data_IF_555312580929
#
_entry.id   IF_555312580929
#
_cell.length_a   1.000
_cell.length_b   1.000
_cell.length_c   1.000
_cell.angle_alpha   90.00
_cell.angle_beta   90.00
_cell.angle_gamma   90.00
#
_symmetry.space_group_name_H-M   'P 1'
#
loop_
_entity.id
_entity.type
_entity.pdbx_description
1 polymer ?
#
# COMPACT_ATOMS: atom_id res chain seq x y z
N UNK A 1 17.00 50.53 42.09
CA UNK A 1 15.79 50.41 41.81
C UNK A 1 15.46 49.29 41.14
N UNK A 2 15.39 48.08 41.92
CA UNK A 2 15.39 46.68 41.86
C UNK A 2 14.46 45.59 42.50
N UNK A 3 13.35 46.73 43.40
CA UNK A 3 12.38 46.08 44.57
C UNK A 3 11.31 46.42 44.04
N UNK A 4 10.70 46.92 43.82
CA UNK A 4 9.34 46.90 42.86
C UNK A 4 9.00 45.65 41.69
N UNK A 5 10.16 45.31 41.30
CA UNK A 5 9.66 43.79 39.99
C UNK A 5 9.49 42.71 40.80
N UNK A 6 9.78 42.21 42.14
CA UNK A 6 9.81 41.13 43.17
C UNK A 6 8.33 40.91 44.14
N UNK A 7 7.75 42.24 44.34
CA UNK A 7 6.52 42.59 44.86
C UNK A 7 5.19 42.15 43.75
N UNK A 8 5.12 42.60 42.66
CA UNK A 8 3.95 42.24 41.64
C UNK A 8 4.71 40.65 41.02
N UNK A 9 4.64 39.61 41.06
CA UNK A 9 4.52 38.68 39.91
C UNK A 9 4.20 38.91 38.94
N UNK A 10 5.00 38.97 38.17
CA UNK A 10 4.77 39.20 36.83
C UNK A 10 4.08 38.86 36.01
N UNK A 11 2.46 38.78 35.74
CA UNK A 11 1.67 38.44 34.46
C UNK A 11 2.82 38.61 33.21
N UNK A 12 3.06 37.09 32.80
CA UNK A 12 3.56 37.31 32.03
C UNK A 12 2.58 38.04 30.38
N UNK A 13 3.30 39.21 29.57
CA UNK A 13 2.52 39.92 28.48
C UNK A 13 2.08 38.92 27.93
N UNK A 14 1.01 38.97 27.00
CA UNK A 14 -0.15 38.25 26.00
C UNK A 14 1.01 37.58 24.81
N UNK A 15 1.91 38.73 24.60
CA UNK A 15 3.37 38.50 23.47
C UNK A 15 3.97 37.40 24.13
N UNK A 16 4.75 37.39 25.67
CA UNK A 16 5.68 36.45 26.18
C UNK A 16 4.99 35.26 26.26
N UNK A 17 3.69 34.86 26.58
CA UNK A 17 3.17 33.97 26.49
C UNK A 17 2.51 33.78 24.82
N UNK A 18 2.86 34.04 24.08
CA UNK A 18 2.30 33.26 22.68
C UNK A 18 4.30 32.79 22.27
N UNK A 19 5.19 33.72 22.71
CA UNK A 19 6.21 33.19 22.23
C UNK A 19 6.75 31.90 22.84
N UNK A 20 5.96 31.84 23.77
CA UNK A 20 6.79 30.53 25.12
C UNK A 20 5.41 29.68 24.67
N UNK A 21 4.25 29.57 23.98
CA UNK A 21 3.57 28.45 23.35
C UNK A 21 4.50 28.26 21.93
N UNK A 22 4.80 29.22 21.06
CA UNK A 22 5.08 28.75 20.11
C UNK A 22 6.83 28.10 20.02
N UNK A 23 7.57 28.58 20.94
CA UNK A 23 8.70 27.75 21.52
C UNK A 23 8.64 26.16 21.69
N UNK A 24 7.59 25.93 22.76
CA UNK A 24 7.12 24.62 23.23
C UNK A 24 6.67 24.08 22.19
N UNK A 25 5.22 24.50 21.24
CA UNK A 25 5.33 23.96 20.08
C UNK A 25 6.16 23.06 18.87
N UNK A 26 7.25 24.31 18.61
CA UNK A 26 8.39 24.05 17.37
C UNK A 26 9.08 22.61 18.41
N UNK A 27 9.49 22.89 19.63
CA UNK A 27 9.83 21.94 20.40
C UNK A 27 9.37 20.33 20.17
N UNK A 28 8.33 20.42 20.76
CA UNK A 28 7.47 19.34 20.97
C UNK A 28 7.27 18.58 19.15
N UNK A 29 7.15 19.63 18.10
CA UNK A 29 6.60 18.70 16.80
C UNK A 29 8.41 18.68 16.59
N UNK A 30 9.35 18.89 16.88
CA UNK A 30 10.56 18.19 16.63
C UNK A 30 10.85 17.24 17.12
N UNK A 31 10.45 16.86 18.36
CA UNK A 31 10.65 15.19 18.84
C UNK A 31 9.60 14.48 18.26
N UNK A 32 8.49 14.87 17.74
CA UNK A 32 8.10 14.06 17.14
C UNK A 32 7.92 13.70 15.85
N UNK A 33 8.50 14.47 15.15
CA UNK A 33 9.34 14.32 13.72
C UNK A 33 10.67 13.59 13.78
N UNK A 34 11.44 13.50 14.95
CA UNK A 34 12.79 12.99 15.25
C UNK A 34 12.31 11.58 15.57
N UNK A 35 11.17 11.44 16.28
CA UNK A 35 10.62 10.01 17.05
C UNK A 35 10.41 9.13 15.65
N UNK A 36 9.67 9.85 14.60
CA UNK A 36 9.26 8.95 13.55
C UNK A 36 10.49 8.93 12.76
N UNK A 37 11.31 10.01 12.47
CA UNK A 37 12.72 9.24 11.93
C UNK A 37 13.38 8.05 12.17
N UNK A 38 13.41 8.00 13.28
CA UNK A 38 13.51 6.66 14.12
C UNK A 38 13.09 5.37 14.54
N UNK A 39 11.77 4.73 13.69
CA UNK A 39 10.26 4.29 13.36
C UNK A 39 9.98 4.14 15.02
N UNK A 40 10.42 5.21 16.14
CA UNK A 40 9.72 5.03 17.26
C UNK A 40 7.83 5.57 17.08
N UNK A 41 7.18 4.90 16.00
CA UNK A 41 6.27 5.80 15.83
C UNK A 41 4.95 5.91 16.85
N UNK A 42 5.01 5.11 18.29
CA UNK A 42 3.93 5.57 19.42
C UNK A 42 4.65 6.77 20.21
N UNK A 43 5.95 6.70 20.39
CA UNK A 43 6.32 7.95 20.72
C UNK A 43 6.10 9.54 19.88
N UNK A 44 6.04 9.25 18.80
CA UNK A 44 6.20 10.19 17.44
C UNK A 44 4.95 10.68 17.56
N UNK A 45 3.54 9.57 17.52
CA UNK A 45 2.28 9.95 17.75
C UNK A 45 2.00 10.99 19.09
N UNK A 46 2.76 10.21 20.32
CA UNK A 46 2.45 11.10 21.69
C UNK A 46 3.11 12.63 21.59
N UNK A 47 4.26 13.08 20.75
CA UNK A 47 4.82 14.19 20.58
C UNK A 47 4.25 15.03 19.93
N UNK A 48 3.64 14.62 18.94
CA UNK A 48 2.78 15.34 17.64
C UNK A 48 0.75 15.71 18.10
N UNK A 49 1.10 14.60 18.74
CA UNK A 49 -0.45 14.62 19.56
C UNK A 49 -0.78 16.19 20.61
N UNK A 50 0.38 16.06 21.24
CA UNK A 50 0.95 17.27 22.22
C UNK A 50 1.31 18.39 21.59
N UNK A 51 2.08 18.14 20.09
CA UNK A 51 1.84 19.48 19.36
C UNK A 51 0.70 20.19 18.95
N UNK A 52 -0.14 19.39 18.48
CA UNK A 52 -1.79 19.84 18.16
C UNK A 52 -2.64 20.29 19.07
N UNK A 53 -1.94 20.21 20.50
CA UNK A 53 -3.00 20.33 21.64
C UNK A 53 -2.69 22.01 21.60
N UNK A 54 -1.21 22.38 21.63
CA UNK A 54 -0.55 23.65 21.44
C UNK A 54 -1.42 24.81 20.02
N UNK A 55 -0.82 23.64 18.82
CA UNK A 55 -1.46 24.41 17.50
C UNK A 55 -2.44 23.31 16.59
N UNK A 56 -3.86 23.68 17.17
CA UNK A 56 -4.06 22.15 16.22
C UNK A 56 -4.56 22.74 15.14
N UNK A 57 -4.43 23.83 14.17
CA UNK A 57 -4.17 24.03 13.14
C UNK A 57 -3.00 23.67 11.97
N UNK A 58 -2.11 23.21 12.57
CA UNK A 58 -0.88 22.94 12.15
C UNK A 58 -0.96 21.88 11.09
N UNK A 59 -1.01 22.04 9.69
CA UNK A 59 -1.21 20.71 8.90
C UNK A 59 0.15 19.79 8.64
N UNK A 60 1.06 20.35 8.69
CA UNK A 60 2.43 19.62 8.51
C UNK A 60 2.65 18.70 10.30
N UNK A 61 1.98 19.07 10.99
CA UNK A 61 2.00 18.03 12.41
C UNK A 61 1.03 17.26 12.19
N UNK A 62 0.01 17.12 11.77
CA UNK A 62 -1.41 16.93 11.35
C UNK A 62 -0.60 15.23 10.29
N UNK A 63 -0.06 15.97 9.41
CA UNK A 63 0.45 14.92 8.62
C UNK A 63 1.69 14.01 8.68
N UNK A 64 2.49 14.48 9.86
CA UNK A 64 3.26 13.39 10.44
C UNK A 64 2.65 12.45 11.15
N UNK A 65 1.40 13.25 11.73
CA UNK A 65 0.59 12.23 12.91
C UNK A 65 -0.26 11.38 12.15
N UNK A 66 -0.69 11.44 10.79
CA UNK A 66 -1.34 10.33 10.26
C UNK A 66 -0.04 9.37 9.56
N UNK A 67 0.94 9.57 9.21
CA UNK A 67 2.34 8.68 8.79
C UNK A 67 2.48 7.90 9.93
N UNK A 68 2.60 8.21 11.46
CA UNK A 68 3.05 7.57 12.71
C UNK A 68 1.55 6.58 12.94
N UNK A 69 0.50 7.03 12.46
CA UNK A 69 -0.60 6.38 12.64
C UNK A 69 -0.40 5.03 11.94
N UNK A 70 -0.44 5.43 10.51
CA UNK A 70 -0.50 4.49 9.47
C UNK A 70 0.76 3.10 9.68
N UNK A 71 1.83 3.35 10.46
CA UNK A 71 2.94 2.59 10.64
C UNK A 71 2.15 1.64 12.16
N UNK A 72 2.02 2.51 12.66
CA UNK A 72 1.24 1.86 13.76
C UNK A 72 -0.07 1.05 13.53
N UNK A 73 -0.71 0.91 12.12
CA UNK A 73 -2.42 0.18 12.26
C UNK A 73 -2.94 1.02 12.06
N UNK A 74 -2.87 1.98 13.08
CA UNK A 74 -4.10 2.89 13.81
C UNK A 74 -4.56 3.87 12.46
N UNK A 75 -5.20 3.07 11.38
CA UNK A 75 -5.51 3.55 10.00
C UNK A 75 -6.72 4.19 10.20
N UNK A 76 -7.93 4.12 10.97
CA UNK A 76 -8.73 5.10 10.89
C UNK A 76 -8.40 6.71 11.56
N UNK A 77 -7.16 6.41 13.04
CA UNK A 77 -6.80 7.87 13.36
C UNK A 77 -5.79 8.54 12.27
N UNK A 78 -5.02 7.61 11.54
CA UNK A 78 -4.42 8.11 10.15
C UNK A 78 -5.20 9.14 9.05
N UNK A 79 -6.46 8.09 8.72
CA UNK A 79 -7.47 8.86 7.83
C UNK A 79 -8.39 10.27 8.61
N UNK A 80 -8.77 10.10 9.74
CA UNK A 80 -9.14 11.24 10.46
C UNK A 80 -8.59 12.41 10.70
N UNK A 81 -6.84 12.30 10.41
CA UNK A 81 -5.92 13.38 10.72
C UNK A 81 -5.90 14.25 8.80
N UNK A 82 -5.66 13.07 7.88
CA UNK A 82 -5.92 13.10 6.27
C UNK A 82 -7.01 14.24 6.25
N UNK A 83 -8.17 13.50 6.58
CA UNK A 83 -8.95 14.35 6.53
C UNK A 83 -9.43 15.79 6.40
N UNK A 84 -8.78 15.87 8.34
CA UNK A 84 -9.09 17.21 8.64
C UNK A 84 -7.44 18.37 7.82
N UNK A 85 -6.67 17.69 6.94
CA UNK A 85 -5.67 18.05 5.77
C UNK A 85 -6.29 18.65 4.34
N UNK A 86 -7.15 17.59 4.10
CA UNK A 86 -8.32 17.50 3.09
C UNK A 86 -9.33 19.17 3.15
N UNK A 87 -9.94 18.99 4.28
CA UNK A 87 -10.89 20.06 4.75
C UNK A 87 -10.27 21.22 4.43
N UNK A 88 -8.70 21.49 5.07
CA UNK A 88 -8.40 22.75 5.29
C UNK A 88 -7.84 22.92 3.72
N UNK A 89 -6.91 22.00 2.52
CA UNK A 89 -6.47 22.20 1.34
C UNK A 89 -7.60 21.33 0.69
N UNK A 90 -8.67 21.58 0.15
CA UNK A 90 -9.34 20.97 -0.34
C UNK A 90 -9.19 21.03 -1.81
N UNK A 91 -8.13 21.50 -2.52
CA UNK A 91 -7.53 21.16 -3.99
C UNK A 91 -6.17 20.51 -4.14
N UNK A 92 -5.78 19.46 -2.94
CA UNK A 92 -4.79 19.09 -2.96
C UNK A 92 -5.36 17.32 -2.93
N UNK A 93 -4.67 16.92 -4.36
CA UNK A 93 -5.14 15.58 -4.90
C UNK A 93 -4.18 15.07 -3.78
N UNK A 94 -3.15 14.74 -3.64
CA UNK A 94 -1.85 14.12 -3.02
C UNK A 94 -2.30 13.64 -1.74
N UNK A 95 -3.42 14.69 -0.58
CA UNK A 95 -3.83 14.02 0.12
C UNK A 95 -5.06 13.37 0.39
N UNK A 96 -6.24 13.45 -0.69
CA UNK A 96 -6.61 12.92 -1.00
C UNK A 96 -6.46 11.42 -1.53
N UNK A 97 -5.24 11.13 -2.92
CA UNK A 97 -4.79 9.84 -2.84
C UNK A 97 -4.23 8.75 -1.40
N UNK A 98 -3.38 9.54 -0.64
CA UNK A 98 -2.82 8.99 0.44
C UNK A 98 -4.48 8.44 1.72
N UNK A 99 -5.62 8.94 1.83
CA UNK A 99 -6.93 8.57 1.96
C UNK A 99 -7.32 7.96 1.63
N UNK A 100 -7.26 7.64 0.20
CA UNK A 100 -7.89 6.57 -0.32
C UNK A 100 -6.88 5.09 -0.47
N UNK A 101 -5.69 5.59 0.05
CA UNK A 101 -4.70 4.42 0.21
C UNK A 101 -5.21 3.84 1.34
N UNK A 102 -5.22 4.59 2.48
CA UNK A 102 -5.38 4.58 4.21
C UNK A 102 -6.76 3.58 3.66
N UNK A 103 -8.11 4.08 3.31
CA UNK A 103 -9.20 3.80 3.04
C UNK A 103 -9.26 2.25 2.52
N UNK A 104 -8.31 2.17 1.38
CA UNK A 104 -7.78 0.68 0.63
C UNK A 104 -7.24 -0.26 1.74
N UNK A 105 -6.72 0.23 2.60
CA UNK A 105 -6.07 -0.62 3.89
C UNK A 105 -7.27 -0.99 4.79
N UNK A 106 -8.29 0.02 5.20
CA UNK A 106 -9.21 -0.17 6.20
C UNK A 106 -10.35 -1.47 5.18
N UNK A 107 -9.81 -1.36 4.42
CA UNK A 107 -11.26 -2.34 3.09
C UNK A 107 -12.42 -1.67 3.23
N UNK A 108 -12.22 -0.20 3.51
CA UNK A 108 -13.63 0.65 3.68
C UNK A 108 -13.85 1.36 1.43
N UNK A 109 -13.89 0.28 0.93
CA UNK A 109 -14.27 0.98 -0.28
C UNK A 109 -15.12 1.66 -0.52
N UNK A 110 -16.27 1.71 0.29
CA UNK A 110 -17.14 3.12 0.10
C UNK A 110 -16.74 4.53 0.43
N UNK A 111 -15.30 4.52 1.30
CA UNK A 111 -14.73 5.96 1.72
C UNK A 111 -13.78 6.13 0.95
N UNK A 112 -13.26 4.96 -0.45
CA UNK A 112 -11.92 5.12 -1.08
C UNK A 112 -12.88 5.76 -2.50
N UNK A 113 -13.89 5.37 -2.72
CA UNK A 113 -15.15 5.72 -4.05
C UNK A 113 -15.33 6.75 -3.53
N UNK A 114 -15.65 7.12 -2.92
CA UNK A 114 -16.12 8.99 -2.55
C UNK A 114 -14.59 9.91 -2.65
N UNK A 115 -13.44 9.68 -2.26
CA UNK A 115 -12.15 10.15 -2.48
C UNK A 115 -11.75 10.32 -3.37
N UNK A 116 -12.00 9.58 -4.65
CA UNK A 116 -11.53 9.44 -5.62
C UNK A 116 -12.39 10.36 -6.42
N UNK A 117 -13.70 10.51 -6.33
CA UNK A 117 -15.00 10.84 -6.71
C UNK A 117 -13.91 12.43 -6.66
N UNK A 118 -14.11 12.92 -5.68
CA UNK A 118 -13.60 14.55 -5.08
C UNK A 118 -12.24 14.61 -5.74
N UNK A 119 -11.29 13.31 -6.10
CA UNK A 119 -9.96 13.86 -7.07
C UNK A 119 -10.26 13.74 -8.28
N UNK A 120 -10.75 13.03 -9.00
CA UNK A 120 -11.38 13.17 -10.57
C UNK A 120 -12.17 14.49 -10.69
N UNK A 121 -12.95 15.32 -9.66
CA UNK A 121 -13.23 16.61 -9.80
C UNK A 121 -12.32 17.60 -10.24
N UNK A 122 -11.15 17.27 -9.39
CA UNK A 122 -9.84 18.19 -8.87
C UNK A 122 -9.28 18.18 -10.58
N UNK A 123 -8.61 16.84 -10.96
CA UNK A 123 -8.45 16.59 -11.88
C UNK A 123 -9.03 15.20 -12.68
N UNK A 124 -9.20 15.25 -13.90
CA UNK A 124 -9.60 14.16 -14.07
C UNK A 124 -8.62 13.39 -15.24
N UNK A 125 -7.27 14.19 -15.74
CA UNK A 125 -6.41 13.69 -16.02
C UNK A 125 -5.90 12.31 -14.95
N UNK A 126 -5.97 12.33 -13.78
CA UNK A 126 -4.63 12.10 -12.48
C UNK A 126 -5.20 10.28 -13.01
N UNK A 127 -4.01 9.81 -13.44
CA UNK A 127 -3.75 8.40 -13.81
C UNK A 127 -4.35 7.46 -12.27
N UNK A 128 -3.21 7.93 -11.28
CA UNK A 128 -3.23 7.73 -10.04
C UNK A 128 -4.98 7.02 -9.44
N UNK A 129 -5.58 8.44 -9.36
CA UNK A 129 -6.97 8.68 -9.32
C UNK A 129 -8.01 7.12 -9.93
N UNK A 130 -7.93 7.02 -11.21
CA UNK A 130 -8.08 6.21 -11.65
C UNK A 130 -7.94 4.58 -10.91
N UNK A 131 -6.72 4.03 -11.07
CA UNK A 131 -5.98 3.02 -10.45
C UNK A 131 -6.85 2.54 -8.84
N UNK A 132 -6.63 4.09 -8.44
CA UNK A 132 -7.43 3.39 -6.82
C UNK A 132 -8.85 3.52 -6.68
N UNK A 133 -9.28 4.22 -7.62
CA UNK A 133 -10.71 4.07 -8.12
C UNK A 133 -11.05 2.49 -8.34
N UNK A 134 -10.66 2.54 -9.64
CA UNK A 134 -10.40 0.55 -10.07
C UNK A 134 -10.52 -0.61 -9.02
N UNK A 135 -9.16 -0.28 -7.91
CA UNK A 135 -9.30 -0.94 -6.58
C UNK A 135 -10.47 -1.16 -5.34
N UNK A 136 -11.15 -0.17 -5.58
CA UNK A 136 -12.11 -0.15 -5.13
C UNK A 136 -13.51 -0.63 -5.26
N UNK A 137 -13.44 -0.35 -6.86
CA UNK A 137 -14.75 -0.67 -7.44
C UNK A 137 -13.96 -2.72 -7.16
N UNK A 138 -13.19 -3.53 -7.63
CA UNK A 138 -13.11 -4.63 -7.54
C UNK A 138 -13.38 -4.69 -5.89
N UNK A 139 -13.17 -4.40 -4.82
CA UNK A 139 -13.15 -4.41 -3.66
C UNK A 139 -14.99 -4.65 -3.60
N UNK A 140 -15.02 -3.70 -4.10
CA UNK A 140 -16.90 -3.82 -4.27
C UNK A 140 -17.80 -4.81 -4.89
N UNK A 141 -16.78 -5.25 -5.45
CA UNK A 141 -17.20 -6.50 -6.87
C UNK A 141 -18.03 -5.87 -7.92
N UNK A 142 -17.72 -4.89 -8.24
CA UNK A 142 -17.93 -4.23 -9.39
C UNK A 142 -17.28 -3.98 -10.69
N UNK A 143 -16.78 -5.39 -10.96
CA UNK A 143 -15.65 -5.62 -12.03
C UNK A 143 -15.75 -4.90 -13.07
N UNK A 144 -16.88 -4.80 -13.50
CA UNK A 144 -17.28 -3.74 -14.89
C UNK A 144 -16.58 -2.39 -15.10
N UNK A 145 -17.30 -2.09 -13.66
CA UNK A 145 -16.34 -0.47 -13.26
C UNK A 145 -15.53 -0.02 -13.36
N UNK A 146 -14.49 -1.41 -12.67
CA UNK A 146 -13.00 -1.50 -12.72
C UNK A 146 -12.23 -2.02 -14.23
N UNK A 147 -12.80 -2.26 -14.73
CA UNK A 147 -12.44 -2.47 -16.17
C UNK A 147 -12.01 -1.37 -16.55
N UNK A 148 -13.57 -0.60 -16.85
CA UNK A 148 -13.83 1.04 -17.12
C UNK A 148 -12.33 1.83 -16.59
N UNK A 149 -12.56 2.09 -15.40
CA UNK A 149 -11.39 2.76 -14.59
C UNK A 149 -10.18 2.52 -15.06
N UNK A 150 -10.08 1.33 -15.64
CA UNK A 150 -8.12 0.70 -15.32
C UNK A 150 -8.26 1.03 -17.17
N UNK A 151 -9.30 0.43 -17.67
CA UNK A 151 -9.01 1.47 -19.36
C UNK A 151 -9.09 2.85 -19.37
N UNK A 152 -9.78 3.85 -18.59
CA UNK A 152 -9.35 5.35 -18.91
C UNK A 152 -7.63 5.73 -18.23
N UNK A 153 -7.07 4.63 -17.08
CA UNK A 153 -5.94 4.76 -16.49
C UNK A 153 -4.84 4.78 -17.81
N UNK A 154 -5.31 3.45 -18.30
CA UNK A 154 -3.89 3.01 -19.26
C UNK A 154 -4.76 4.11 -20.70
N UNK A 155 -5.61 4.63 -21.21
CA UNK A 155 -5.77 5.51 -21.85
C UNK A 155 -5.25 7.03 -22.14
N UNK A 156 -4.71 7.05 -20.83
CA UNK A 156 -4.22 8.51 -20.03
C UNK A 156 -2.83 8.28 -20.15
N UNK A 157 -2.32 7.07 -19.31
CA UNK A 157 -0.52 6.64 -19.40
C UNK A 157 -0.66 5.12 -20.17
N UNK A 158 -0.37 4.81 -21.32
CA UNK A 158 -0.21 3.38 -21.92
C UNK A 158 0.97 2.05 -20.83
N UNK A 159 1.92 3.20 -20.22
CA UNK A 159 2.86 2.31 -19.81
C UNK A 159 2.57 1.98 -18.06
N UNK A 160 1.51 2.46 -17.76
CA UNK A 160 0.83 2.06 -16.88
C UNK A 160 0.43 0.60 -16.46
N UNK A 161 1.52 -0.49 -16.39
CA UNK A 161 1.81 -1.67 -16.04
C UNK A 161 0.83 -2.16 -15.02
N UNK A 162 1.04 -1.17 -13.91
CA UNK A 162 0.16 -2.26 -13.13
C UNK A 162 -1.58 -1.79 -13.06
N UNK A 163 -1.71 -1.08 -13.65
CA UNK A 163 -3.08 -0.93 -14.24
C UNK A 163 -3.47 -1.71 -15.25
N UNK A 164 -2.59 -2.46 -15.94
CA UNK A 164 -2.59 -3.20 -17.22
C UNK A 164 -3.01 -4.93 -16.20
N UNK A 165 -2.42 -4.62 -15.64
CA UNK A 165 -2.11 -6.06 -14.97
C UNK A 165 -3.27 -5.99 -13.94
N UNK A 166 -3.93 -5.58 -13.23
CA UNK A 166 -5.05 -5.46 -12.49
C UNK A 166 -5.56 -5.54 -13.52
N UNK A 167 -6.05 -5.04 -13.92
CA UNK A 167 -7.23 -5.08 -15.72
C UNK A 167 -7.41 -6.33 -16.21
N UNK A 168 -6.08 -6.85 -16.34
CA UNK A 168 -5.83 -8.47 -17.16
C UNK A 168 -6.11 -9.22 -15.97
N UNK A 169 -5.81 -9.71 -14.77
CA UNK A 169 -6.48 -10.20 -13.82
C UNK A 169 -8.12 -9.61 -13.48
N UNK A 170 -8.52 -9.35 -13.75
CA UNK A 170 -10.31 -9.24 -13.37
C UNK A 170 -11.15 -9.41 -14.54
N UNK A 171 -9.99 -9.41 -16.00
CA UNK A 171 -10.67 -9.98 -17.14
C UNK A 171 -10.93 -11.39 -16.94
N UNK A 172 -9.38 -12.21 -17.00
CA UNK A 172 -9.23 -13.47 -16.29
C UNK A 172 -10.54 -13.66 -15.53
N UNK A 173 -11.02 -13.46 -14.54
CA UNK A 173 -11.89 -13.54 -13.51
C UNK A 173 -13.15 -13.65 -13.96
N UNK A 174 -13.19 -12.67 -14.94
CA UNK A 174 -14.54 -12.58 -15.57
C UNK A 174 -14.65 -13.72 -17.02
N UNK A 175 -13.52 -14.53 -17.18
CA UNK A 175 -13.71 -15.28 -18.47
C UNK A 175 -12.84 -14.45 -19.84
N UNK A 176 -13.07 -13.43 -19.57
CA UNK A 176 -13.17 -12.21 -20.75
C UNK A 176 -11.53 -12.79 -21.52
N UNK A 177 -11.11 -13.90 -21.93
CA UNK A 177 -9.71 -14.37 -22.08
C UNK A 177 -8.91 -13.52 -23.42
N UNK A 178 -9.84 -13.21 -24.04
CA UNK A 178 -9.13 -12.57 -25.11
C UNK A 178 -8.64 -11.00 -24.73
N UNK A 179 -9.49 -10.44 -24.21
CA UNK A 179 -9.15 -9.44 -23.47
C UNK A 179 -7.79 -9.21 -22.26
N UNK A 180 -8.08 -10.40 -21.41
CA UNK A 180 -6.87 -10.39 -20.58
C UNK A 180 -5.28 -10.97 -21.52
N UNK A 181 -5.52 -11.63 -22.81
CA UNK A 181 -4.75 -12.00 -23.25
C UNK A 181 -3.54 -11.27 -23.83
N UNK A 182 -4.34 -10.06 -24.30
CA UNK A 182 -4.08 -8.64 -24.95
C UNK A 182 -3.20 -7.93 -23.71
N UNK A 183 -3.49 -7.43 -22.71
CA UNK A 183 -2.77 -6.96 -21.52
C UNK A 183 -1.77 -8.22 -20.80
N UNK A 184 -2.07 -8.85 -21.09
CA UNK A 184 -0.96 -10.43 -20.69
C UNK A 184 0.19 -10.12 -21.30
N UNK A 185 0.69 -10.19 -22.85
CA UNK A 185 1.03 -10.14 -23.49
C UNK A 185 1.58 -8.90 -23.89
N UNK A 186 0.73 -7.76 -23.39
CA UNK A 186 1.51 -6.51 -23.65
C UNK A 186 2.54 -6.37 -22.16
N UNK A 187 2.30 -6.82 -21.22
CA UNK A 187 3.06 -6.95 -20.02
C UNK A 187 4.42 -7.48 -20.30
N UNK A 188 3.76 -9.09 -20.81
CA UNK A 188 5.43 -10.16 -21.01
C UNK A 188 6.34 -9.87 -21.84
N UNK A 189 5.58 -8.38 -22.89
CA UNK A 189 7.17 -7.72 -23.79
C UNK A 189 7.66 -6.63 -23.45
N UNK A 190 6.91 -6.26 -22.21
CA UNK A 190 7.42 -4.94 -21.41
C UNK A 190 8.50 -5.38 -20.34
N UNK A 191 7.79 -6.14 -19.56
CA UNK A 191 8.83 -6.39 -18.18
C UNK A 191 8.76 -8.38 -18.05
N UNK A 192 9.55 -8.79 -18.85
CA UNK A 192 9.18 -10.40 -19.00
C UNK A 192 9.57 -10.88 -17.79
N UNK A 193 10.33 -10.66 -16.79
CA UNK A 193 10.80 -10.76 -15.94
C UNK A 193 10.10 -10.85 -14.35
N UNK A 194 8.79 -10.46 -14.61
CA UNK A 194 8.47 -9.72 -13.45
C UNK A 194 7.06 -11.52 -12.82
N UNK A 195 7.38 -11.69 -12.20
CA UNK A 195 6.70 -13.04 -11.47
C UNK A 195 5.05 -12.75 -11.80
N UNK A 196 4.33 -11.62 -11.42
CA UNK A 196 2.80 -11.57 -12.00
C UNK A 196 2.47 -11.38 -13.08
N UNK A 197 3.25 -10.89 -13.80
CA UNK A 197 3.19 -11.09 -15.31
C UNK A 197 3.29 -12.60 -15.99
N UNK A 198 4.44 -13.15 -15.77
CA UNK A 198 3.76 -14.30 -16.05
C UNK A 198 3.28 -15.21 -15.67
N UNK A 199 2.67 -14.99 -14.33
CA UNK A 199 1.50 -16.02 -13.22
C UNK A 199 0.32 -15.25 -14.03
N UNK A 200 -0.06 -14.11 -14.58
CA UNK A 200 -1.25 -13.69 -15.03
C UNK A 200 -1.02 -14.49 -16.90
N UNK A 201 -0.28 -14.81 -17.21
CA UNK A 201 0.07 -14.87 -19.12
C UNK A 201 -0.44 -16.80 -18.49
N UNK A 202 0.48 -17.77 -18.08
CA UNK A 202 -0.04 -18.26 -17.27
C UNK A 202 -1.27 -18.89 -17.34
N UNK A 203 -1.54 -17.79 -16.54
CA UNK A 203 -3.56 -18.25 -15.94
C UNK A 203 -4.18 -17.82 -17.40
N UNK A 204 -3.90 -17.35 -18.01
CA UNK A 204 -4.61 -16.78 -19.15
C UNK A 204 -4.22 -18.22 -20.47
N UNK A 205 -3.39 -18.59 -20.10
CA UNK A 205 -3.17 -19.43 -20.99
C UNK A 205 -3.69 -20.49 -20.88
N UNK A 206 -3.65 -20.74 -19.50
CA UNK A 206 -4.63 -22.41 -19.23
C UNK A 206 -6.06 -21.99 -18.84
N UNK A 207 -6.13 -21.14 -18.94
CA UNK A 207 -7.71 -20.79 -19.16
C UNK A 207 -8.48 -20.49 -20.43
N UNK A 208 -7.29 -20.54 -21.40
CA UNK A 208 -7.30 -20.80 -23.06
C UNK A 208 -7.57 -22.42 -22.87
N UNK A 209 -6.82 -23.22 -22.35
CA UNK A 209 -6.78 -24.68 -22.45
C UNK A 209 -5.40 -25.07 -23.81
N UNK A 210 -4.37 -23.89 -23.60
CA UNK A 210 -3.37 -23.57 -23.90
C UNK A 210 -2.25 -24.23 -22.91
N UNK A 211 -2.59 -25.70 -22.55
CA UNK A 211 -2.16 -26.09 -21.47
C UNK A 211 -0.30 -26.39 -21.52
N UNK A 212 0.72 -27.06 -22.44
CA UNK A 212 1.95 -26.65 -22.91
C UNK A 212 2.43 -25.81 -22.27
N UNK A 213 1.96 -24.27 -23.36
CA UNK A 213 2.30 -23.03 -22.73
C UNK A 213 2.00 -22.59 -21.82
N UNK A 214 0.90 -22.82 -21.02
CA UNK A 214 0.49 -22.62 -19.77
C UNK A 214 2.03 -23.08 -18.73
N UNK A 215 2.46 -24.92 -19.13
CA UNK A 215 3.52 -24.97 -18.12
C UNK A 215 4.72 -24.63 -18.23
N UNK A 216 5.01 -24.42 -19.59
CA UNK A 216 6.17 -23.13 -20.34
C UNK A 216 6.46 -22.19 -19.42
N UNK A 217 5.10 -21.65 -19.42
CA UNK A 217 4.80 -20.52 -18.34
C UNK A 217 5.10 -20.07 -17.70
N UNK A 218 4.52 -21.60 -16.31
CA UNK A 218 4.75 -21.16 -14.91
C UNK A 218 6.44 -21.82 -14.71
N UNK A 219 7.16 -22.47 -15.61
CA UNK A 219 8.52 -23.05 -15.50
C UNK A 219 9.45 -21.68 -15.41
N UNK A 220 8.94 -20.58 -16.24
CA UNK A 220 9.41 -19.19 -16.10
C UNK A 220 9.61 -18.66 -14.85
N UNK A 221 7.95 -18.54 -14.41
CA UNK A 221 7.71 -17.92 -12.65
C UNK A 221 8.66 -18.81 -12.05
N UNK A 222 8.97 -20.02 -12.09
CA UNK A 222 9.59 -20.59 -10.99
C UNK A 222 11.26 -20.45 -11.67
N UNK A 223 11.70 -20.06 -12.19
CA UNK A 223 13.13 -19.17 -13.06
C UNK A 223 13.31 -17.94 -12.19
N UNK A 224 12.69 -17.34 -12.44
CA UNK A 224 12.46 -15.95 -11.42
C UNK A 224 11.87 -15.76 -10.01
N UNK A 225 11.06 -16.67 -9.49
CA UNK A 225 11.15 -17.00 -8.36
C UNK A 225 11.07 -18.92 -7.80
N UNK A 226 11.88 -19.03 -7.30
CA UNK A 226 11.53 -20.71 -6.78
C UNK A 226 10.91 -20.59 -5.89
N UNK A 227 10.44 -20.21 -5.30
CA UNK A 227 9.08 -20.02 -4.25
C UNK A 227 8.31 -20.20 -4.20
N UNK A 228 7.90 -19.72 -5.32
CA UNK A 228 6.57 -19.21 -5.63
C UNK A 228 5.29 -20.46 -5.77
N UNK A 229 5.19 -20.83 -4.54
CA UNK A 229 4.15 -21.74 -4.25
C UNK A 229 2.77 -21.64 -5.55
N UNK A 230 2.24 -20.32 -5.85
CA UNK A 230 1.24 -21.09 -6.53
C UNK A 230 1.77 -20.99 -7.93
N UNK A 231 2.81 -20.98 -8.30
CA UNK A 231 3.62 -21.42 -9.81
C UNK A 231 3.04 -22.89 -9.43
N UNK A 232 3.87 -23.40 -8.36
CA UNK A 232 3.98 -25.26 -8.12
C UNK A 232 2.57 -26.10 -7.91
N UNK A 233 1.50 -25.09 -7.32
CA UNK A 233 0.33 -25.50 -7.71
C UNK A 233 -0.37 -25.77 -8.99
N UNK A 234 0.17 -24.62 -9.55
CA UNK A 234 -1.15 -24.25 -11.02
C UNK A 234 -0.40 -24.53 -11.76
N UNK A 235 0.84 -25.20 -11.83
CA UNK A 235 1.32 -26.27 -12.52
C UNK A 235 1.02 -27.36 -12.62
N UNK A 236 1.17 -28.33 -11.57
CA UNK A 236 0.65 -29.64 -11.23
C UNK A 236 -0.63 -29.57 -11.81
N UNK A 237 -1.64 -28.96 -11.77
CA UNK A 237 -3.12 -28.91 -12.41
C UNK A 237 -2.92 -29.05 -13.86
N UNK A 238 -1.76 -28.27 -14.28
CA UNK A 238 -1.73 -28.16 -15.98
C UNK A 238 -1.17 -29.64 -16.49
N UNK A 239 0.04 -29.83 -15.56
CA UNK A 239 0.49 -31.55 -15.64
C UNK A 239 -0.04 -32.39 -15.61
N UNK A 240 -1.21 -32.26 -14.37
CA UNK A 240 -2.16 -33.71 -14.05
C UNK A 240 -3.20 -33.51 -15.60
N UNK A 241 -3.42 -32.60 -16.21
CA UNK A 241 -4.37 -32.37 -17.60
C UNK A 241 -3.63 -32.50 -18.81
N UNK A 242 -2.56 -32.51 -18.79
CA UNK A 242 -1.41 -32.82 -19.61
C UNK A 242 -1.02 -34.58 -19.69
N UNK A 243 -1.33 -35.05 -18.17
CA UNK A 243 -1.27 -36.63 -18.13
C UNK A 243 0.13 -36.85 -17.46
N UNK A 244 0.71 -36.03 -17.26
CA UNK A 244 1.95 -35.79 -16.21
C UNK A 244 1.70 -35.87 -15.05
N UNK A 245 1.47 -37.08 -14.83
CA UNK A 245 1.05 -37.45 -13.40
C UNK A 245 1.96 -37.41 -12.32
N UNK A 246 3.36 -37.93 -12.58
CA UNK A 246 4.77 -37.75 -12.03
C UNK A 246 5.40 -36.43 -11.72
N UNK A 247 5.32 -35.53 -12.78
CA UNK A 247 5.79 -34.15 -12.55
C UNK A 247 4.52 -33.54 -11.89
N UNK A 248 3.27 -33.75 -11.87
CA UNK A 248 2.47 -33.36 -10.66
C UNK A 248 2.14 -33.32 -9.56
N UNK A 249 2.97 -34.38 -9.00
CA UNK A 249 3.18 -35.29 -7.51
C UNK A 249 4.39 -34.20 -7.08
N UNK A 250 5.26 -34.31 -8.05
CA UNK A 250 6.60 -33.71 -7.73
C UNK A 250 6.09 -31.61 -7.30
N UNK A 251 5.47 -31.69 -7.97
CA UNK A 251 5.41 -30.03 -8.30
C UNK A 251 4.72 -29.98 -6.61
N UNK A 252 3.29 -30.45 -6.39
CA UNK A 252 2.45 -30.55 -5.02
C UNK A 252 3.54 -31.00 -3.95
N UNK A 253 4.68 -31.99 -4.01
CA UNK A 253 5.11 -32.21 -2.83
C UNK A 253 6.17 -30.59 -2.57
N UNK A 254 6.80 -30.03 -3.63
CA UNK A 254 7.61 -28.86 -3.54
C UNK A 254 6.67 -27.99 -2.57
N UNK A 255 5.91 -27.40 -3.46
CA UNK A 255 4.24 -26.64 -2.81
C UNK A 255 4.04 -26.88 -1.20
N UNK A 256 3.94 -27.96 -1.04
CA UNK A 256 3.68 -28.29 0.47
C UNK A 256 4.58 -28.04 1.21
N UNK A 257 5.97 -28.52 0.90
CA UNK A 257 6.92 -27.99 1.71
C UNK A 257 7.26 -26.56 2.20
N UNK A 258 7.29 -25.93 1.04
CA UNK A 258 7.26 -24.41 1.08
C UNK A 258 6.10 -23.82 1.96
N UNK A 259 4.88 -24.77 1.76
CA UNK A 259 4.25 -24.16 2.62
C UNK A 259 4.03 -24.51 4.22
N UNK A 260 5.02 -25.50 4.26
CA UNK A 260 4.47 -26.12 5.40
C UNK A 260 5.77 -25.74 6.49
N UNK A 261 6.63 -24.85 5.89
CA UNK A 261 7.73 -23.34 6.69
C UNK A 261 6.75 -22.62 7.73
N UNK A 262 5.42 -22.32 7.12
CA UNK A 262 4.74 -21.35 7.99
C UNK A 262 4.06 -21.98 8.53
N UNK A 263 4.81 -21.81 9.95
CA UNK A 263 3.62 -22.90 11.41
C UNK A 263 1.94 -21.94 10.92
N UNK A 264 1.16 -22.46 11.20
CA UNK A 264 -0.32 -22.07 11.37
C UNK A 264 0.13 -20.64 12.79
N UNK A 265 -0.58 -19.82 12.77
CA UNK A 265 -0.42 -19.01 13.91
C UNK A 265 -0.96 -19.46 15.39
N UNK A 266 0.15 -20.01 16.05
CA UNK A 266 0.08 -20.46 17.43
C UNK A 266 0.24 -19.23 17.95
N UNK A 267 -0.77 -18.88 19.21
CA UNK A 267 -0.58 -17.96 19.81
C UNK A 267 1.17 -17.35 20.66
N UNK A 268 1.78 -16.37 19.89
CA UNK A 268 3.17 -16.11 20.34
C UNK A 268 4.15 -16.03 19.26
N UNK A 269 3.42 -16.43 17.98
CA UNK A 269 3.65 -16.20 16.74
C UNK A 269 4.23 -14.47 15.82
N UNK A 270 2.71 -14.26 16.58
CA UNK A 270 2.87 -12.65 15.91
C UNK A 270 3.70 -12.02 16.61
N UNK A 271 4.42 -12.15 17.89
CA UNK A 271 4.75 -11.76 18.70
C UNK A 271 6.63 -11.58 18.46
N UNK A 272 6.96 -13.14 17.91
CA UNK A 272 7.92 -13.42 17.62
C UNK A 272 8.45 -12.96 16.47
N UNK A 273 7.40 -12.79 15.12
CA UNK A 273 7.38 -11.89 14.05
C UNK A 273 7.73 -10.92 14.44
N UNK A 274 6.61 -9.69 15.51
CA UNK A 274 7.05 -8.77 15.62
C UNK A 274 8.72 -8.51 15.84
N UNK A 275 9.18 -9.21 16.94
CA UNK A 275 10.37 -8.96 17.69
C UNK A 275 11.74 -9.71 16.78
N UNK A 276 10.85 -10.35 15.28
CA UNK A 276 12.31 -10.34 14.48
C UNK A 276 12.03 -9.20 13.33
N UNK A 277 10.69 -8.89 12.72
CA UNK A 277 10.55 -7.72 12.20
C UNK A 277 11.39 -6.41 12.57
N UNK A 278 11.09 -7.01 14.28
CA UNK A 278 11.98 -5.26 14.71
C UNK A 278 13.45 -5.74 14.70
N UNK A 279 13.78 -6.66 14.70
CA UNK A 279 15.37 -6.81 14.89
C UNK A 279 16.53 -6.86 13.10
N UNK A 280 14.97 -6.91 11.50
CA UNK A 280 15.43 -6.87 11.00
C UNK A 280 15.22 -5.41 10.28
N UNK A 281 16.15 -4.75 10.36
CA UNK A 281 15.93 -3.37 9.92
C UNK A 281 15.88 -3.59 8.31
N UNK A 282 15.50 -3.11 7.44
CA UNK A 282 15.39 -3.29 6.30
C UNK A 282 16.60 -2.60 5.29
N UNK A 283 16.98 -1.38 6.19
CA UNK A 283 17.89 -0.44 5.87
C UNK A 283 19.38 -0.33 6.57
N UNK A 284 19.51 -1.74 6.93
CA UNK A 284 20.78 -2.10 7.74
C UNK A 284 22.09 -2.38 5.92
N UNK A 285 20.94 -2.93 5.65
CA UNK A 285 21.91 -3.15 4.26
C UNK A 285 22.33 -1.89 3.27
N UNK A 286 22.47 -0.86 3.43
CA UNK A 286 22.83 0.21 3.00
C UNK A 286 23.73 1.26 3.85
N UNK A 287 23.68 0.78 4.83
CA UNK A 287 25.35 1.71 5.59
C UNK A 287 26.40 1.48 6.34
N UNK A 288 25.99 0.40 5.36
CA UNK A 288 28.05 -0.02 5.11
C UNK A 288 28.83 -0.02 4.04
N UNK A 289 29.12 1.35 3.79
CA UNK A 289 30.14 1.82 3.30
C UNK A 289 30.30 2.96 2.90
N UNK A 290 30.76 4.01 3.63
CA UNK A 290 31.94 4.92 3.62
C UNK A 290 32.44 5.31 5.21
#
# INVERSE_FOLDING_TARGET
MNILKKLFGGQKTTEEVRETKEKDFDKVKYEGVRALRMHQFDLAAKFLEQALQLDAEDLECRDYLSQAYISMGDLQKAYAQLQKISEAQTDNIAVLLRMADVAYMMEDYIAMTDVCDKALQLDDENVETYFFYARACKGLGDAPRAVSMLTAAIGKREDFYAARLLRGSILLDQAQLSEAELDATFLYEHIPGNEDVLLLKARVEKAQGKMEEAEQTYGKVMDVNPFSIDAYRERSEVRRSLGDSAGAAEDEAAAKEMGAEIPEPSEGIEQKIKEKMQQMDPYKVFHNEY
#
